data_IF_324315824395
#
_entry.id   IF_324315824395
#
_cell.length_a   1.000
_cell.length_b   1.000
_cell.length_c   1.000
_cell.angle_alpha   90.00
_cell.angle_beta   90.00
_cell.angle_gamma   90.00
#
_symmetry.space_group_name_H-M   'P 1'
#
loop_
_entity.id
_entity.type
_entity.pdbx_description
1 polymer ?
#
# COMPACT_ATOMS: atom_id res chain seq x y z
N UNK A 1 -7.06 91.43 25.62
CA UNK A 1 -6.25 90.42 25.67
C UNK A 1 -6.84 89.26 25.47
N UNK A 2 -6.94 87.95 24.62
CA UNK A 2 -6.67 86.75 25.08
C UNK A 2 -7.15 85.76 26.34
N UNK A 3 -7.84 84.79 25.79
CA UNK A 3 -7.81 83.67 25.17
C UNK A 3 -9.08 83.21 25.39
N UNK A 4 -10.40 82.58 24.02
CA UNK A 4 -10.26 81.76 23.68
C UNK A 4 -10.93 80.10 24.19
N UNK A 5 -11.76 80.09 24.60
CA UNK A 5 -12.07 78.31 24.99
C UNK A 5 -11.07 77.49 23.77
N UNK A 6 -10.38 76.16 24.05
CA UNK A 6 -9.76 74.92 23.65
C UNK A 6 -11.31 74.32 23.85
N UNK A 7 -12.12 74.32 22.96
CA UNK A 7 -13.05 73.20 22.68
C UNK A 7 -11.48 71.81 22.20
N UNK A 8 -11.48 70.73 23.39
CA UNK A 8 -10.78 69.49 22.90
C UNK A 8 -11.94 68.81 22.50
N UNK A 9 -11.90 68.63 21.03
CA UNK A 9 -12.31 67.67 20.05
C UNK A 9 -12.39 66.47 20.58
N UNK A 10 -13.58 66.16 20.55
CA UNK A 10 -14.16 64.53 20.56
C UNK A 10 -13.46 64.19 19.54
N UNK A 11 -12.32 63.86 19.17
CA UNK A 11 -11.66 62.96 18.40
C UNK A 11 -10.06 62.29 18.09
N UNK A 12 -10.23 62.09 19.75
CA UNK A 12 -8.86 61.12 20.10
C UNK A 12 -9.58 59.70 20.70
N UNK A 13 -10.95 59.21 20.56
CA UNK A 13 -11.41 58.28 21.39
C UNK A 13 -12.10 57.82 20.29
N UNK A 14 -11.72 57.58 19.07
CA UNK A 14 -12.27 56.76 18.08
C UNK A 14 -10.76 56.21 16.77
N UNK A 15 -9.79 55.69 18.11
CA UNK A 15 -8.12 55.99 16.86
C UNK A 15 -8.08 54.20 17.24
N UNK A 16 -8.18 53.80 18.41
CA UNK A 16 -7.41 52.77 19.18
C UNK A 16 -8.27 51.22 18.99
N UNK A 17 -9.57 51.17 18.08
CA UNK A 17 -10.60 50.25 18.25
C UNK A 17 -10.53 49.74 16.66
N UNK A 18 -9.85 49.87 15.66
CA UNK A 18 -9.66 49.26 14.20
C UNK A 18 -8.24 48.89 13.91
N UNK A 19 -7.73 47.80 14.22
CA UNK A 19 -7.03 47.13 13.02
C UNK A 19 -5.95 46.15 13.45
N UNK A 20 -6.38 45.23 14.43
CA UNK A 20 -6.15 44.09 14.54
C UNK A 20 -7.36 42.57 14.40
N UNK A 21 -8.07 43.29 13.39
CA UNK A 21 -8.41 42.10 12.38
C UNK A 21 -7.51 41.48 12.12
N UNK A 22 -6.89 40.31 12.93
CA UNK A 22 -6.36 38.93 12.23
C UNK A 22 -7.96 38.65 11.76
N UNK A 23 -7.90 38.90 10.34
CA UNK A 23 -8.42 37.78 9.41
C UNK A 23 -7.95 37.02 9.83
N UNK A 24 -8.11 35.78 10.51
CA UNK A 24 -7.76 34.37 9.71
C UNK A 24 -8.07 34.18 8.67
N UNK A 25 -6.85 34.18 7.87
CA UNK A 25 -7.03 34.01 6.38
C UNK A 25 -7.91 32.82 6.24
N UNK A 26 -8.83 32.72 5.80
CA UNK A 26 -9.76 32.03 4.45
C UNK A 26 -8.94 30.64 4.40
N UNK A 27 -8.36 29.46 5.06
CA UNK A 27 -7.47 28.48 4.87
C UNK A 27 -7.85 28.04 3.67
N UNK A 28 -7.29 28.06 2.80
CA UNK A 28 -6.70 27.78 1.41
C UNK A 28 -7.08 26.70 1.30
N UNK A 29 -8.11 26.02 0.61
CA UNK A 29 -8.18 24.97 0.02
C UNK A 29 -7.24 24.22 -0.39
N UNK A 30 -6.65 22.98 0.59
CA UNK A 30 -5.21 22.76 0.07
C UNK A 30 -5.22 22.68 -0.70
N UNK A 31 -4.37 22.61 -2.49
CA UNK A 31 -4.24 22.66 -3.64
C UNK A 31 -3.74 21.15 -3.39
N UNK A 32 -5.00 19.85 -2.81
CA UNK A 32 -4.65 18.74 -2.90
C UNK A 32 -4.07 17.95 -4.26
N UNK A 33 -4.06 18.62 -5.62
CA UNK A 33 -3.68 18.38 -7.08
C UNK A 33 -1.99 17.90 -6.75
N UNK A 34 -1.09 18.46 -5.53
CA UNK A 34 0.44 18.45 -5.84
C UNK A 34 0.66 17.70 -3.86
N UNK A 35 0.52 17.28 -3.72
CA UNK A 35 0.70 16.49 -2.63
C UNK A 35 1.36 14.86 -2.70
N UNK A 36 2.30 14.36 -2.32
CA UNK A 36 2.62 13.13 -2.68
C UNK A 36 1.64 12.22 -1.64
N UNK A 37 1.30 11.28 -2.34
CA UNK A 37 0.38 10.32 -1.14
C UNK A 37 1.14 8.90 -0.90
N UNK A 38 1.22 9.07 0.72
CA UNK A 38 2.05 7.92 1.42
C UNK A 38 1.07 6.76 1.16
N UNK A 39 1.75 5.55 0.65
CA UNK A 39 0.90 4.29 0.41
C UNK A 39 1.65 3.20 1.39
N UNK A 40 0.64 2.84 2.42
CA UNK A 40 1.70 1.85 3.31
C UNK A 40 1.02 0.29 2.99
N UNK A 41 1.56 -0.76 2.75
CA UNK A 41 1.17 -2.38 2.33
C UNK A 41 1.97 -2.90 4.00
N UNK A 42 1.23 -3.83 4.40
CA UNK A 42 1.50 -4.93 5.20
C UNK A 42 1.06 -6.07 5.03
N UNK A 43 2.17 -6.70 5.64
CA UNK A 43 1.80 -8.64 5.41
C UNK A 43 1.42 -8.49 7.17
N UNK A 44 0.32 -9.03 7.65
CA UNK A 44 0.18 -9.37 8.95
C UNK A 44 -0.18 -10.92 9.16
N UNK A 45 0.47 -11.51 10.07
CA UNK A 45 0.22 -12.81 10.80
C UNK A 45 -0.68 -12.79 11.69
N UNK A 46 -1.89 -13.53 11.27
CA UNK A 46 -3.00 -12.81 12.57
C UNK A 46 -3.49 -14.32 13.31
N UNK A 47 -4.42 -13.89 14.11
CA UNK A 47 -4.93 -15.00 15.15
C UNK A 47 -6.11 -15.74 13.96
N UNK A 48 -6.67 -17.03 14.47
CA UNK A 48 -8.16 -17.09 13.87
C UNK A 48 -8.93 -16.44 14.14
N UNK A 49 -9.54 -15.67 15.32
CA UNK A 49 -10.16 -15.35 16.27
C UNK A 49 -10.59 -14.17 15.41
N UNK A 50 -9.14 -13.35 14.97
CA UNK A 50 -9.08 -12.19 14.21
C UNK A 50 -9.46 -12.34 12.68
N UNK A 51 -8.95 -13.08 12.46
CA UNK A 51 -9.20 -13.24 10.75
C UNK A 51 -10.85 -13.70 10.69
N UNK A 52 -11.22 -14.17 11.13
CA UNK A 52 -13.29 -14.24 11.03
C UNK A 52 -13.28 -13.09 11.23
N UNK A 53 -12.94 -12.16 11.99
CA UNK A 53 -13.52 -10.52 12.50
C UNK A 53 -14.05 -10.22 11.02
N UNK A 54 -12.78 -10.21 10.43
CA UNK A 54 -12.26 -9.90 8.91
C UNK A 54 -13.62 -10.14 7.75
N UNK A 55 -14.78 -9.61 7.81
CA UNK A 55 -15.66 -9.78 7.10
C UNK A 55 -15.97 -9.23 5.50
N UNK A 56 -15.28 -8.13 5.76
CA UNK A 56 -15.26 -7.03 4.79
C UNK A 56 -14.15 -6.58 4.14
N UNK A 57 -13.73 -5.80 2.96
CA UNK A 57 -12.78 -5.47 2.62
C UNK A 57 -12.06 -4.23 3.26
N UNK A 58 -12.83 -3.49 4.16
CA UNK A 58 -12.48 -1.79 5.06
C UNK A 58 -12.43 -2.11 6.59
N UNK A 59 -11.93 -1.84 7.35
CA UNK A 59 -12.08 -1.63 8.28
C UNK A 59 -11.12 0.09 8.67
N UNK A 60 -11.76 0.90 10.00
CA UNK A 60 -10.98 1.82 10.53
C UNK A 60 -10.18 0.92 11.40
N UNK A 61 -10.42 0.42 12.35
CA UNK A 61 -9.61 -0.83 13.02
C UNK A 61 -8.81 -0.92 13.26
N UNK A 62 -7.61 -0.58 13.95
CA UNK A 62 -5.90 -1.70 13.90
C UNK A 62 -6.44 -3.09 14.12
N UNK A 63 -5.79 -3.67 12.70
CA UNK A 63 -5.95 -5.08 13.01
C UNK A 63 -4.46 -6.03 13.47
N UNK A 64 -5.16 -6.69 14.74
CA UNK A 64 -4.04 -6.85 15.51
C UNK A 64 -3.43 -8.54 15.24
N UNK A 65 -2.52 -8.27 14.93
CA UNK A 65 -1.48 -9.22 14.26
C UNK A 65 0.00 -9.29 14.22
N UNK A 66 0.88 -10.05 14.09
CA UNK A 66 2.52 -9.67 13.84
C UNK A 66 2.79 -9.53 12.71
N UNK A 67 3.58 -8.25 12.14
CA UNK A 67 4.36 -8.07 11.33
C UNK A 67 5.57 -8.55 10.35
N UNK A 68 5.09 -9.14 9.67
CA UNK A 68 5.70 -9.86 8.58
C UNK A 68 6.65 -9.07 7.84
N UNK A 69 6.21 -8.23 7.06
CA UNK A 69 6.90 -6.74 5.88
C UNK A 69 5.69 -5.76 6.00
N UNK A 70 6.27 -4.77 6.35
CA UNK A 70 5.72 -3.54 5.57
C UNK A 70 7.04 -2.80 4.28
N UNK A 71 6.12 -1.82 3.46
CA UNK A 71 6.38 -1.25 3.23
C UNK A 71 5.71 0.39 2.55
N UNK A 72 6.69 0.97 3.10
CA UNK A 72 6.01 2.85 2.33
C UNK A 72 6.06 3.24 0.50
N UNK A 73 4.97 3.51 0.13
CA UNK A 73 5.52 4.15 -1.27
C UNK A 73 4.74 5.44 -1.02
N UNK A 74 5.82 6.10 -1.25
CA UNK A 74 5.55 7.36 -1.35
C UNK A 74 5.71 7.85 -3.50
N UNK A 75 4.13 8.38 -3.65
CA UNK A 75 3.68 8.15 -5.39
C UNK A 75 2.79 9.28 -5.12
N UNK A 76 3.27 10.24 -6.78
CA UNK A 76 2.28 11.13 -7.27
C UNK A 76 0.76 10.48 -8.12
N UNK A 77 -0.20 11.95 -7.85
CA UNK A 77 -1.52 11.06 -8.06
C UNK A 77 -1.32 10.75 -9.75
N UNK A 78 -2.06 9.89 -9.86
CA UNK A 78 -2.06 8.95 -11.46
C UNK A 78 -0.95 8.34 -12.19
N UNK A 79 0.14 8.30 -11.15
CA UNK A 79 1.61 8.00 -11.98
C UNK A 79 1.51 6.26 -10.78
N UNK A 80 1.49 5.40 -12.30
CA UNK A 80 1.47 3.64 -12.06
C UNK A 80 2.90 3.62 -11.20
N UNK A 81 3.07 3.05 -9.91
CA UNK A 81 4.13 2.35 -9.04
C UNK A 81 4.47 1.37 -8.62
N UNK A 82 5.82 0.57 -9.25
CA UNK A 82 5.52 -1.08 -9.08
C UNK A 82 6.47 -0.84 -7.66
N UNK A 83 6.27 -1.99 -6.79
CA UNK A 83 7.56 -2.48 -5.67
C UNK A 83 7.74 -3.50 -5.82
N UNK A 84 8.91 -4.19 -5.66
CA UNK A 84 9.49 -5.56 -5.73
C UNK A 84 9.86 -5.74 -4.02
N UNK A 85 9.31 -6.81 -3.71
CA UNK A 85 10.12 -7.00 -2.30
C UNK A 85 9.96 -8.61 -2.55
N UNK A 86 10.89 -8.65 -2.87
CA UNK A 86 12.07 -10.12 -3.49
C UNK A 86 13.19 -10.34 -4.02
N UNK A 87 13.49 -11.12 -4.51
CA UNK A 87 14.40 -11.63 -5.44
C UNK A 87 14.22 -11.67 -6.76
N UNK A 88 15.35 -11.28 -7.73
CA UNK A 88 15.50 -12.06 -8.90
C UNK A 88 15.99 -13.16 -8.93
N UNK A 89 15.18 -14.34 -9.32
CA UNK A 89 15.59 -16.09 -9.16
C UNK A 89 16.41 -16.63 -10.72
N UNK A 90 17.40 -16.89 -11.22
CA UNK A 90 17.93 -17.75 -12.41
C UNK A 90 16.93 -18.81 -12.61
N UNK A 91 15.89 -18.62 -13.55
CA UNK A 91 15.69 -20.41 -13.47
C UNK A 91 16.88 -21.17 -14.97
N UNK A 92 17.22 -22.30 -14.89
CA UNK A 92 17.92 -22.57 -15.88
C UNK A 92 17.23 -23.81 -16.38
N UNK A 93 16.81 -23.47 -17.83
CA UNK A 93 16.08 -24.70 -18.69
C UNK A 93 16.85 -25.10 -19.99
N UNK A 94 16.56 -26.07 -20.22
CA UNK A 94 16.90 -26.57 -21.56
C UNK A 94 16.08 -26.26 -22.59
N UNK A 95 16.78 -25.84 -23.93
CA UNK A 95 15.75 -25.23 -25.09
C UNK A 95 16.01 -26.24 -26.19
N UNK A 96 15.15 -27.19 -26.20
CA UNK A 96 15.50 -28.14 -27.31
C UNK A 96 15.44 -27.52 -28.50
N UNK A 97 15.03 -26.09 -28.70
CA UNK A 97 15.13 -25.44 -30.35
C UNK A 97 16.63 -25.09 -30.71
N UNK A 98 17.18 -24.49 -29.40
CA UNK A 98 18.50 -24.06 -29.52
C UNK A 98 19.70 -25.06 -29.12
N UNK A 99 19.29 -26.10 -28.38
CA UNK A 99 20.26 -27.31 -28.18
C UNK A 99 21.26 -26.85 -27.05
N UNK A 100 20.70 -25.42 -25.95
CA UNK A 100 21.61 -25.35 -24.85
C UNK A 100 20.68 -25.09 -23.38
N UNK A 101 21.24 -24.78 -23.11
CA UNK A 101 20.96 -24.87 -21.73
C UNK A 101 20.63 -22.72 -21.83
N UNK A 102 19.54 -22.19 -21.25
CA UNK A 102 19.17 -20.64 -21.07
C UNK A 102 18.89 -20.50 -19.53
N UNK A 103 19.17 -19.27 -18.96
CA UNK A 103 18.69 -18.74 -17.99
C UNK A 103 17.78 -17.78 -18.39
N UNK A 104 16.78 -17.93 -17.17
CA UNK A 104 15.81 -17.25 -17.77
C UNK A 104 15.19 -15.82 -16.12
N UNK A 105 15.73 -14.95 -15.68
CA UNK A 105 15.23 -14.40 -14.55
C UNK A 105 14.19 -14.14 -14.29
N UNK A 106 13.63 -15.01 -13.07
CA UNK A 106 12.43 -14.70 -12.87
C UNK A 106 12.44 -14.08 -11.48
N UNK A 107 11.10 -12.88 -11.20
CA UNK A 107 10.81 -12.48 -10.23
C UNK A 107 10.00 -13.23 -9.12
N UNK A 108 10.59 -13.27 -7.85
CA UNK A 108 10.22 -14.46 -6.59
C UNK A 108 9.99 -13.16 -5.62
N UNK A 109 8.93 -13.72 -4.21
CA UNK A 109 8.46 -12.64 -3.58
C UNK A 109 7.07 -11.90 -3.84
N UNK A 110 7.04 -11.00 -3.23
CA UNK A 110 5.90 -10.23 -3.43
C UNK A 110 6.19 -8.58 -4.40
N UNK A 111 5.62 -8.49 -5.23
CA UNK A 111 5.54 -7.42 -6.25
C UNK A 111 4.17 -6.83 -5.54
N UNK A 112 3.93 -5.28 -5.70
CA UNK A 112 2.60 -4.66 -5.98
C UNK A 112 2.82 -3.33 -6.78
N UNK A 113 2.15 -3.66 -8.17
CA UNK A 113 1.48 -2.47 -8.92
C UNK A 113 0.76 -1.62 -8.15
N UNK A 114 1.28 -0.48 -8.17
CA UNK A 114 0.28 0.41 -7.65
C UNK A 114 -0.05 1.63 -8.33
N UNK A 115 -1.78 1.80 -8.82
CA UNK A 115 -1.91 3.05 -8.97
C UNK A 115 -3.31 3.87 -8.05
N UNK A 116 -3.04 5.32 -7.56
CA UNK A 116 -3.70 5.68 -6.87
C UNK A 116 -4.25 7.18 -7.47
N UNK A 117 -5.30 7.32 -7.36
CA UNK A 117 -6.05 8.72 -8.00
C UNK A 117 -7.10 9.20 -6.94
N UNK A 118 -6.58 10.43 -6.52
CA UNK A 118 -7.67 11.53 -5.98
C UNK A 118 -9.28 11.43 -6.32
N UNK A 119 -9.86 11.35 -5.89
CA UNK A 119 -11.69 11.69 -6.39
C UNK A 119 -11.83 12.98 -6.06
N UNK A 120 -12.71 13.75 -6.86
CA UNK A 120 -13.02 15.61 -6.89
C UNK A 120 -13.47 15.70 -5.32
N UNK A 121 -13.67 15.09 -4.24
CA UNK A 121 -14.18 14.93 -2.81
C UNK A 121 -12.84 15.23 -1.73
N UNK A 122 -11.59 15.22 -2.24
CA UNK A 122 -10.09 15.21 -1.68
C UNK A 122 -9.99 14.19 -0.41
N UNK A 123 -11.32 13.14 -0.40
CA UNK A 123 -11.46 12.58 0.84
C UNK A 123 -10.95 10.61 0.70
N UNK A 124 -11.26 10.67 -0.51
CA UNK A 124 -11.36 9.34 -0.98
C UNK A 124 -10.38 9.09 -1.88
N UNK A 125 -9.87 8.25 -2.32
CA UNK A 125 -8.65 8.05 -3.15
C UNK A 125 -9.50 6.18 -3.55
N UNK A 126 -8.97 6.67 -5.04
CA UNK A 126 -9.48 5.23 -6.38
C UNK A 126 -8.22 4.82 -5.72
N UNK A 127 -8.09 3.27 -5.65
CA UNK A 127 -6.71 1.90 -5.29
C UNK A 127 -7.30 1.53 -6.32
N UNK A 128 -6.29 1.31 -7.91
CA UNK A 128 -5.77 0.40 -8.33
C UNK A 128 -4.56 -0.10 -8.28
N UNK A 129 -4.47 -1.92 -7.60
CA UNK A 129 -3.55 -3.00 -7.26
C UNK A 129 -3.43 -3.91 -8.08
N UNK A 130 -2.46 -4.55 -8.50
CA UNK A 130 -2.12 -5.81 -8.74
C UNK A 130 -0.89 -6.21 -7.76
N UNK A 131 -1.45 -7.27 -7.07
CA UNK A 131 -0.70 -7.98 -6.40
C UNK A 131 -0.06 -9.41 -6.28
N UNK A 132 1.43 -9.58 -6.87
CA UNK A 132 1.70 -10.64 -7.38
C UNK A 132 2.50 -11.32 -6.21
N UNK A 133 2.27 -12.47 -5.62
CA UNK A 133 3.23 -13.35 -4.60
C UNK A 133 3.46 -14.64 -5.82
N UNK A 134 5.20 -14.88 -5.63
CA UNK A 134 5.57 -15.68 -6.51
C UNK A 134 6.62 -16.86 -6.01
N UNK A 135 6.50 -17.85 -6.04
CA UNK A 135 7.37 -19.13 -5.28
C UNK A 135 8.27 -19.78 -6.73
N UNK A 136 9.15 -20.20 -5.88
CA UNK A 136 10.00 -20.99 -7.07
C UNK A 136 9.06 -22.91 -6.32
N UNK A 137 8.82 -23.43 -7.20
CA UNK A 137 8.49 -24.72 -7.14
C UNK A 137 8.93 -25.92 -8.57
N UNK A 138 9.84 -26.77 -7.47
CA UNK A 138 9.77 -27.83 -8.26
C UNK A 138 8.56 -28.80 -8.91
N UNK A 139 8.69 -29.11 -10.13
CA UNK A 139 7.51 -30.31 -10.71
C UNK A 139 8.33 -31.08 -11.24
N UNK A 140 8.22 -32.40 -11.39
CA UNK A 140 8.20 -33.61 -12.20
C UNK A 140 7.58 -33.70 -13.03
N UNK A 141 7.84 -33.48 -14.35
CA UNK A 141 7.06 -33.67 -15.86
C UNK A 141 6.75 -34.92 -15.96
N UNK A 142 5.46 -35.53 -15.82
CA UNK A 142 5.30 -37.71 -16.16
C UNK A 142 5.68 -37.72 -16.88
N UNK A 143 6.23 -36.64 -18.47
CA UNK A 143 5.85 -36.98 -19.81
C UNK A 143 7.92 -36.96 -20.32
N UNK A 144 8.68 -36.15 -19.87
CA UNK A 144 10.01 -36.09 -19.90
C UNK A 144 10.81 -37.10 -19.38
N UNK A 145 11.07 -38.58 -20.22
CA UNK A 145 12.42 -39.29 -19.86
C UNK A 145 13.38 -38.92 -19.68
N UNK A 146 13.72 -38.10 -20.84
CA UNK A 146 15.07 -37.72 -20.34
C UNK A 146 15.96 -36.57 -19.88
N UNK A 147 16.85 -36.45 -19.23
CA UNK A 147 17.68 -35.41 -18.85
C UNK A 147 17.33 -34.44 -17.28
N UNK A 148 16.27 -33.88 -17.38
CA UNK A 148 16.22 -33.20 -15.44
C UNK A 148 14.71 -33.91 -15.40
N UNK A 149 14.45 -34.63 -14.46
CA UNK A 149 13.60 -34.98 -13.50
C UNK A 149 12.81 -34.00 -12.68
N UNK A 150 13.05 -33.00 -12.10
CA UNK A 150 12.54 -31.44 -11.66
C UNK A 150 13.11 -30.18 -12.65
N UNK A 151 12.02 -30.11 -13.25
CA UNK A 151 12.41 -28.39 -13.70
C UNK A 151 11.84 -27.51 -12.18
N UNK A 152 12.74 -26.11 -12.27
CA UNK A 152 12.43 -25.19 -11.23
C UNK A 152 11.21 -24.23 -11.99
N UNK A 153 10.58 -23.97 -11.36
CA UNK A 153 8.82 -22.83 -11.94
C UNK A 153 8.65 -21.85 -10.84
N UNK A 154 8.53 -20.75 -11.68
CA UNK A 154 7.67 -19.57 -10.78
C UNK A 154 6.26 -20.15 -10.90
N UNK A 155 5.37 -20.12 -9.62
CA UNK A 155 3.87 -20.12 -9.08
C UNK A 155 3.70 -18.42 -8.95
N UNK A 156 3.13 -17.97 -9.56
CA UNK A 156 2.51 -16.40 -9.49
C UNK A 156 1.63 -16.31 -9.16
N UNK A 157 0.52 -16.13 -7.69
CA UNK A 157 -0.51 -15.72 -7.39
C UNK A 157 -0.99 -14.34 -7.72
N UNK A 158 -2.06 -13.96 -8.69
CA UNK A 158 -2.20 -12.46 -8.60
C UNK A 158 -3.22 -12.32 -8.13
N UNK A 159 -3.73 -11.17 -7.48
CA UNK A 159 -4.73 -10.75 -7.02
C UNK A 159 -4.97 -9.23 -7.85
N UNK A 160 -5.99 -8.69 -8.79
CA UNK A 160 -5.91 -7.66 -8.98
C UNK A 160 -7.51 -6.96 -8.23
N UNK A 161 -7.10 -5.38 -7.43
CA UNK A 161 -7.91 -4.41 -7.18
C UNK A 161 -8.41 -3.38 -7.47
N UNK A 162 -9.47 -3.64 -7.73
CA UNK A 162 -9.98 -2.12 -7.80
C UNK A 162 -10.92 -1.52 -7.11
N UNK A 163 -10.19 -0.39 -6.05
CA UNK A 163 -11.25 -0.16 -4.94
C UNK A 163 -12.12 1.47 -5.32
N UNK A 164 -12.61 2.16 -5.52
CA UNK A 164 -13.56 3.09 -5.30
C UNK A 164 -13.63 3.20 -4.14
N UNK A 165 -13.63 4.90 -3.73
CA UNK A 165 -13.43 5.58 -2.28
C UNK A 165 -12.73 4.82 -1.28
N UNK A 166 -11.90 4.93 -1.19
CA UNK A 166 -11.17 4.19 0.13
C UNK A 166 -10.75 5.87 0.75
N UNK A 167 -10.99 6.10 1.98
CA UNK A 167 -10.93 7.30 2.90
C UNK A 167 -9.40 6.79 2.94
N UNK A 168 -8.86 8.26 3.56
CA UNK A 168 -7.74 8.42 3.61
C UNK A 168 -7.85 7.49 5.09
N UNK A 169 -6.58 6.79 5.65
CA UNK A 169 -6.35 6.32 7.33
C UNK A 169 -7.26 4.75 6.78
N UNK A 170 -8.39 4.81 6.35
CA UNK A 170 -8.93 3.37 6.39
C UNK A 170 -7.62 2.12 5.98
N UNK A 171 -8.27 0.89 6.48
CA UNK A 171 -7.37 -0.09 6.23
C UNK A 171 -7.89 -0.54 4.84
N UNK A 172 -7.67 -0.88 3.86
CA UNK A 172 -8.06 -1.66 3.12
C UNK A 172 -7.34 -3.33 3.35
N UNK A 173 -8.39 -4.11 3.30
CA UNK A 173 -7.64 -5.88 3.04
C UNK A 173 -7.66 -6.36 2.01
N UNK A 174 -6.34 -6.63 1.29
CA UNK A 174 -5.89 -6.86 0.09
C UNK A 174 -5.66 -7.79 -0.39
N UNK A 175 -5.60 -9.12 0.61
CA UNK A 175 -5.65 -10.25 0.64
C UNK A 175 -5.91 -10.99 1.48
N UNK A 176 -6.31 -12.38 1.76
CA UNK A 176 -6.49 -13.10 2.71
C UNK A 176 -6.22 -14.48 2.31
N UNK A 177 -5.10 -14.84 2.98
CA UNK A 177 -4.53 -16.33 2.55
C UNK A 177 -4.84 -17.05 4.01
N UNK A 178 -4.73 -18.73 4.00
CA UNK A 178 -5.58 -19.20 5.04
C UNK A 178 -4.72 -20.98 4.45
N UNK A 179 -4.77 -21.80 5.59
CA UNK A 179 -4.32 -23.07 5.24
C UNK A 179 -3.51 -23.55 4.53
N UNK A 180 -3.25 -24.26 3.58
CA UNK A 180 -1.71 -24.75 2.82
C UNK A 180 -1.05 -23.95 1.82
N UNK A 181 -1.19 -22.74 1.14
CA UNK A 181 -0.94 -21.52 0.62
C UNK A 181 -0.48 -20.65 1.70
N UNK A 182 -0.83 -20.26 2.53
CA UNK A 182 -0.20 -19.29 3.47
C UNK A 182 1.08 -20.14 4.56
N UNK A 183 0.50 -21.50 4.24
CA UNK A 183 1.51 -22.04 5.81
C UNK A 183 3.09 -22.42 4.65
N UNK A 184 2.68 -22.50 3.12
CA UNK A 184 3.83 -22.41 2.37
C UNK A 184 4.39 -20.92 2.03
N UNK A 185 3.75 -19.93 2.05
CA UNK A 185 4.37 -18.44 1.98
C UNK A 185 5.29 -18.58 3.67
N UNK A 186 4.90 -19.02 4.87
CA UNK A 186 5.82 -18.45 5.69
C UNK A 186 6.90 -19.84 6.20
N UNK A 187 6.67 -20.77 5.05
CA UNK A 187 7.95 -21.87 4.94
C UNK A 187 9.53 -21.12 3.92
N UNK A 188 8.35 -20.39 3.03
CA UNK A 188 9.95 -19.22 2.31
C UNK A 188 10.27 -18.37 3.74
N UNK A 189 9.64 -17.70 4.10
CA UNK A 189 10.05 -17.20 5.52
C UNK A 189 10.89 -17.85 6.64
N UNK A 190 11.11 -19.26 6.85
CA UNK A 190 11.47 -19.95 7.84
C UNK A 190 10.44 -19.87 8.82
N UNK A 191 9.12 -19.35 8.88
CA UNK A 191 8.35 -19.27 9.36
C UNK A 191 7.26 -20.44 10.39
N UNK A 192 8.19 -21.64 9.41
CA UNK A 192 6.68 -22.88 9.40
C UNK A 192 6.27 -23.47 10.50
N UNK A 193 6.56 -23.37 11.83
CA UNK A 193 6.28 -23.67 12.86
C UNK A 193 5.11 -22.66 13.99
N UNK A 194 4.44 -21.59 13.37
CA UNK A 194 3.97 -20.80 14.33
C UNK A 194 2.22 -21.48 14.44
N UNK A 195 2.17 -21.16 15.56
CA UNK A 195 0.69 -21.64 16.28
C UNK A 195 -0.64 -21.64 14.87
N UNK A 196 -0.54 -19.91 14.45
CA UNK A 196 -1.47 -19.35 13.05
C UNK A 196 -0.69 -19.65 12.16
N UNK A 197 -1.33 -20.20 10.84
CA UNK A 197 -0.70 -19.67 9.38
C UNK A 197 -1.87 -18.55 8.35
N UNK A 198 -2.87 -17.99 9.26
CA UNK A 198 -3.29 -16.83 8.50
C UNK A 198 -3.02 -15.64 8.62
N UNK A 199 -2.81 -15.30 6.99
CA UNK A 199 -1.84 -14.53 6.69
C UNK A 199 -2.97 -13.03 6.13
N UNK A 200 -3.30 -11.74 6.53
CA UNK A 200 -3.84 -10.35 5.90
C UNK A 200 -2.69 -9.69 5.33
N UNK A 201 -3.14 -9.25 4.40
CA UNK A 201 -2.60 -8.09 3.34
C UNK A 201 -3.29 -7.34 3.45
N UNK A 202 -2.66 -6.18 4.16
CA UNK A 202 -3.35 -5.07 4.64
C UNK A 202 -2.39 -3.17 3.65
N UNK A 203 -3.74 -2.30 3.07
CA UNK A 203 -2.68 -1.59 2.61
C UNK A 203 -3.79 -0.28 2.98
N UNK A 204 -2.98 0.81 3.10
CA UNK A 204 -3.51 1.87 3.76
C UNK A 204 -2.98 2.72 2.51
N UNK A 205 -3.42 4.00 2.75
CA UNK A 205 -3.68 5.36 2.05
C UNK A 205 -3.79 6.16 2.99
N UNK A 206 -2.25 7.14 3.11
CA UNK A 206 -2.13 8.17 4.07
C UNK A 206 -1.77 9.90 3.64
N UNK A 207 -2.20 10.70 3.88
CA UNK A 207 -1.91 12.23 3.76
C UNK A 207 -0.39 12.07 4.63
N UNK A 208 0.39 13.20 4.12
CA UNK A 208 1.58 13.55 4.02
C UNK A 208 1.59 14.80 5.49
#
# INVERSE_FOLDING_TARGET
>A
MKKQLARISLGLLLGVCLSAFCQAQPKKEEDFERYPMVAIFRMLRVSDAEFQKLKGNTTTGEILGEELLSTEILTERGRPCLVHLGRKWPLTYYDPRAKQYQIQYVDTGAKLDVTLNTQDDNKTVNVEMRNEASRTVSTTDPNQEQELTVYPRAFPYINEINYPNLKYGDNLIVSKLSGPTALSYLKTLGLAGAANNNLVGVFRVEHP
#
